data_IF_831702956716
#
_entry.id   IF_831702956716
#
_cell.length_a   1.000
_cell.length_b   1.000
_cell.length_c   1.000
_cell.angle_alpha   90.00
_cell.angle_beta   90.00
_cell.angle_gamma   90.00
#
_symmetry.space_group_name_H-M   'P 1'
#
loop_
_entity.id
_entity.type
_entity.pdbx_description
1 polymer ?
#
# COMPACT_ATOMS: atom_id res chain seq x y z
N UNK A 1 -2.20 24.11 6.58
CA UNK A 1 -3.31 23.27 5.90
C UNK A 1 -3.69 22.20 7.70
N UNK A 2 -4.45 22.51 7.96
CA UNK A 2 -4.98 21.71 9.22
C UNK A 2 -4.97 20.56 9.36
N UNK A 3 -4.32 19.93 10.56
CA UNK A 3 -4.29 18.92 10.88
C UNK A 3 -5.99 18.05 10.92
N UNK A 4 -5.75 16.88 10.69
CA UNK A 4 -7.38 16.50 11.29
C UNK A 4 -7.93 15.69 12.94
N UNK A 5 -6.30 15.97 13.63
CA UNK A 5 -6.02 15.98 14.71
C UNK A 5 -6.09 14.50 15.11
N UNK A 6 -6.49 14.19 16.25
CA UNK A 6 -6.47 12.59 17.55
C UNK A 6 -7.71 11.62 16.44
N UNK A 7 -6.67 10.58 15.84
CA UNK A 7 -7.85 9.85 15.69
C UNK A 7 -7.95 8.60 16.53
N UNK A 8 -8.38 7.74 16.13
CA UNK A 8 -8.42 6.26 16.82
C UNK A 8 -8.91 5.09 15.79
N UNK A 9 -8.12 3.60 15.97
CA UNK A 9 -8.99 2.44 14.86
C UNK A 9 -10.41 2.18 15.69
N UNK A 10 -10.92 1.56 14.78
CA UNK A 10 -12.08 0.57 15.55
C UNK A 10 -11.62 -0.39 15.10
N UNK A 11 -12.19 -1.73 15.61
CA UNK A 11 -12.09 -3.15 15.26
C UNK A 11 -13.29 -3.46 14.71
N UNK A 12 -13.77 -3.95 13.64
CA UNK A 12 -14.81 -4.47 12.83
C UNK A 12 -14.60 -6.33 12.90
N UNK A 13 -15.27 -6.91 13.68
CA UNK A 13 -16.01 -8.38 13.34
C UNK A 13 -16.37 -9.10 12.36
N UNK A 14 -16.01 -10.50 11.87
CA UNK A 14 -17.06 -10.80 10.42
C UNK A 14 -16.65 -12.13 11.11
N UNK A 15 -18.17 -12.83 11.71
CA UNK A 15 -18.34 -14.20 11.97
C UNK A 15 -18.85 -14.99 10.38
N UNK A 16 -18.95 -14.47 9.63
CA UNK A 16 -19.22 -15.51 8.45
C UNK A 16 -17.64 -15.55 7.81
N UNK A 17 -17.47 -16.65 6.93
CA UNK A 17 -16.31 -17.18 6.55
C UNK A 17 -16.17 -16.18 5.31
N UNK A 18 -15.30 -15.76 5.29
CA UNK A 18 -14.47 -15.31 3.68
C UNK A 18 -13.57 -16.25 2.91
N UNK A 19 -14.12 -16.61 1.92
CA UNK A 19 -13.62 -17.57 1.27
C UNK A 19 -12.59 -16.86 -0.05
N UNK A 20 -11.52 -17.68 0.46
CA UNK A 20 -10.12 -17.15 -0.72
C UNK A 20 -10.00 -17.68 -1.61
N UNK A 21 -9.42 -17.08 -2.74
CA UNK A 21 -8.67 -17.08 -3.97
C UNK A 21 -8.08 -18.54 -3.99
N UNK A 22 -7.32 -19.22 -2.71
CA UNK A 22 -5.99 -20.36 -2.43
C UNK A 22 -7.26 -21.29 -2.18
N UNK A 23 -8.74 -21.00 -2.14
CA UNK A 23 -9.73 -22.23 -2.04
C UNK A 23 -10.06 -22.88 -0.56
N UNK A 24 -8.84 -22.10 0.47
CA UNK A 24 -9.27 -21.69 2.02
C UNK A 24 -10.29 -20.89 2.54
N UNK A 25 -10.83 -21.26 3.32
CA UNK A 25 -11.94 -19.83 3.77
C UNK A 25 -11.09 -19.38 5.22
N UNK A 26 -10.95 -18.23 5.38
CA UNK A 26 -11.19 -17.76 6.75
C UNK A 26 -12.39 -17.03 7.61
N UNK A 27 -12.58 -17.59 8.55
CA UNK A 27 -13.73 -17.96 9.77
C UNK A 27 -13.17 -16.87 10.98
N UNK A 28 -14.22 -16.40 11.45
CA UNK A 28 -13.95 -15.24 12.71
C UNK A 28 -13.33 -14.52 12.34
N UNK A 29 -13.09 -13.67 11.36
CA UNK A 29 -11.77 -12.41 11.62
C UNK A 29 -12.41 -11.33 11.57
N UNK A 30 -11.45 -10.14 12.09
CA UNK A 30 -11.18 -8.59 12.19
C UNK A 30 -10.50 -8.12 11.21
N UNK A 31 -11.15 -6.99 11.11
CA UNK A 31 -10.29 -6.00 10.07
C UNK A 31 -10.36 -4.66 11.47
N UNK A 32 -9.24 -3.96 10.94
CA UNK A 32 -9.18 -2.39 11.81
C UNK A 32 -9.53 -1.65 10.91
N UNK A 33 -9.99 -0.58 11.13
CA UNK A 33 -10.61 0.63 9.85
C UNK A 33 -10.38 2.08 10.71
N UNK A 34 -10.07 3.24 10.18
CA UNK A 34 -10.31 4.55 10.60
C UNK A 34 -10.98 5.39 9.77
N UNK A 35 -11.85 5.88 10.19
CA UNK A 35 -12.83 6.88 9.50
C UNK A 35 -12.27 8.40 9.70
N UNK A 36 -12.03 8.99 8.19
CA UNK A 36 -12.77 10.87 8.82
C UNK A 36 -13.38 11.39 7.86
N UNK A 37 -13.98 12.37 8.85
CA UNK A 37 -14.99 13.24 8.14
C UNK A 37 -16.33 12.53 8.52
N UNK A 38 -16.89 12.67 7.71
CA UNK A 38 -18.82 12.67 8.03
C UNK A 38 -19.46 11.99 6.26
N UNK A 39 -19.68 11.31 7.16
CA UNK A 39 -20.85 10.23 6.08
C UNK A 39 -22.30 11.12 6.05
N UNK A 40 -22.69 11.69 4.63
CA UNK A 40 -24.05 12.32 4.45
C UNK A 40 -25.04 11.62 4.33
N UNK A 41 -25.97 11.72 4.67
CA UNK A 41 -26.97 10.97 4.75
C UNK A 41 -27.51 9.90 3.00
N UNK A 42 -27.31 11.04 2.58
CA UNK A 42 -27.24 9.75 1.48
C UNK A 42 -26.17 9.04 0.65
N UNK A 43 -25.07 8.85 1.64
CA UNK A 43 -24.11 8.33 1.26
C UNK A 43 -22.87 7.85 0.55
N UNK A 44 -22.84 8.89 -0.35
CA UNK A 44 -22.62 9.02 -1.91
C UNK A 44 -21.65 9.54 -1.98
N UNK A 45 -20.73 10.24 -0.58
CA UNK A 45 -19.49 11.17 -0.41
C UNK A 45 -18.18 10.04 0.31
N UNK A 46 -18.66 8.68 0.06
CA UNK A 46 -17.37 7.95 0.60
C UNK A 46 -16.56 7.58 -0.25
N UNK A 47 -14.99 7.87 0.22
CA UNK A 47 -14.09 7.16 -0.69
C UNK A 47 -13.28 5.93 0.40
N UNK A 48 -13.03 5.47 -0.27
CA UNK A 48 -12.32 4.17 0.63
C UNK A 48 -10.50 4.36 -0.23
N UNK A 49 -9.36 4.50 0.60
CA UNK A 49 -8.55 4.45 0.76
C UNK A 49 -7.50 3.42 0.82
N UNK A 50 -6.73 2.58 -0.17
CA UNK A 50 -5.90 1.64 -0.43
C UNK A 50 -4.65 1.54 0.39
N UNK A 51 -4.41 1.31 1.30
CA UNK A 51 -2.61 1.03 1.75
C UNK A 51 -1.44 0.03 0.83
N UNK A 52 -0.47 1.30 1.12
CA UNK A 52 0.58 0.48 0.20
C UNK A 52 1.32 -0.54 1.25
N UNK A 53 2.17 -1.18 0.58
CA UNK A 53 2.71 -2.46 1.14
C UNK A 53 3.16 -2.29 2.62
N UNK A 54 3.65 -1.36 3.52
CA UNK A 54 4.14 -1.64 4.55
C UNK A 54 3.61 0.02 5.31
N UNK A 55 2.13 -0.08 4.55
CA UNK A 55 1.29 1.39 5.53
C UNK A 55 0.12 0.35 6.14
N UNK A 56 -0.91 1.22 6.64
CA UNK A 56 -2.01 0.40 7.49
C UNK A 56 -3.31 1.59 7.09
N UNK A 57 -3.97 1.04 8.23
CA UNK A 57 -5.37 1.90 8.05
C UNK A 57 -5.67 3.19 8.14
N UNK A 58 -4.30 3.48 8.86
CA UNK A 58 -3.67 4.71 9.26
C UNK A 58 -3.58 5.52 8.55
N UNK A 59 -4.05 6.49 7.92
CA UNK A 59 -4.11 7.08 6.74
C UNK A 59 -3.62 8.30 7.21
N UNK A 60 -4.39 9.48 8.06
CA UNK A 60 -3.84 10.34 8.46
C UNK A 60 -4.54 10.92 10.19
N UNK A 61 -3.92 12.39 10.70
CA UNK A 61 -4.02 12.59 12.04
C UNK A 61 -3.03 11.46 12.48
N UNK A 62 -3.40 12.15 14.15
CA UNK A 62 -2.37 11.17 15.05
C UNK A 62 -2.90 10.16 16.50
N UNK A 63 -2.42 9.46 17.07
CA UNK A 63 -3.06 8.56 17.99
C UNK A 63 -2.93 9.54 19.41
N UNK A 64 -3.77 9.47 20.63
CA UNK A 64 -3.65 10.00 21.18
C UNK A 64 -2.63 9.77 22.02
N UNK A 65 -1.85 8.88 22.35
CA UNK A 65 -0.55 8.33 23.23
C UNK A 65 0.28 8.18 22.62
N UNK A 66 0.69 8.44 21.27
CA UNK A 66 1.51 8.79 20.47
C UNK A 66 1.35 9.90 19.37
N UNK A 67 1.86 10.97 19.87
CA UNK A 67 2.05 12.58 18.99
C UNK A 67 2.51 12.24 17.83
N UNK A 68 3.74 11.31 17.43
CA UNK A 68 4.67 10.88 16.25
C UNK A 68 4.24 10.23 15.14
N UNK A 69 2.88 9.38 15.92
CA UNK A 69 2.21 8.90 15.04
C UNK A 69 1.52 9.48 13.58
N UNK A 70 2.14 10.02 13.05
CA UNK A 70 1.42 10.40 11.62
C UNK A 70 0.91 9.56 10.73
N UNK A 71 -0.08 9.97 10.40
CA UNK A 71 -0.87 9.30 9.25
C UNK A 71 0.09 8.94 7.89
N UNK A 72 -0.11 7.73 7.13
CA UNK A 72 1.51 7.86 6.71
C UNK A 72 0.56 8.54 4.62
N UNK A 73 -0.28 9.41 4.82
CA UNK A 73 -0.64 9.95 3.63
C UNK A 73 -1.64 11.34 4.59
N UNK A 74 -1.30 11.54 5.19
CA UNK A 74 -1.83 13.00 6.11
C UNK A 74 -1.29 14.22 5.87
N UNK A 75 -0.27 14.08 4.85
CA UNK A 75 -0.41 15.20 3.77
C UNK A 75 -1.26 15.53 2.80
N UNK A 76 -1.76 14.67 2.02
CA UNK A 76 -3.18 14.41 1.06
C UNK A 76 -4.48 14.17 1.84
N UNK A 77 -4.73 13.82 2.91
CA UNK A 77 -5.82 13.68 3.35
C UNK A 77 -6.03 14.53 4.89
N UNK A 78 -7.38 15.14 4.89
CA UNK A 78 -7.78 16.00 5.69
C UNK A 78 -8.15 16.83 5.57
N UNK A 79 -9.11 18.70 6.41
CA UNK A 79 -9.68 19.38 6.34
C UNK A 79 -8.93 20.23 4.90
N UNK A 80 -9.23 20.50 4.14
CA UNK A 80 -9.17 21.28 3.31
C UNK A 80 -7.82 21.16 2.41
N UNK A 81 -7.63 19.51 2.68
CA UNK A 81 -5.94 19.01 1.66
C UNK A 81 -6.77 18.40 0.18
N UNK A 82 -6.03 18.14 -0.28
CA UNK A 82 -6.42 17.22 -1.57
C UNK A 82 -7.38 16.52 -1.63
N UNK A 83 -7.64 15.55 -0.51
CA UNK A 83 -8.75 14.87 -0.36
C UNK A 83 -9.45 15.44 1.06
N UNK A 84 -10.14 16.55 0.57
CA UNK A 84 -10.91 17.37 1.87
C UNK A 84 -12.24 16.51 2.85
N UNK A 85 -11.59 15.92 4.17
CA UNK A 85 -12.45 14.92 5.10
C UNK A 85 -14.03 16.04 5.59
N UNK A 86 -13.41 17.30 5.15
CA UNK A 86 -14.79 18.57 5.81
C UNK A 86 -16.19 18.00 4.37
N UNK A 87 -15.58 17.22 3.24
CA UNK A 87 -16.95 16.83 2.03
C UNK A 87 -16.95 15.63 2.01
N UNK A 88 -15.39 14.74 2.21
CA UNK A 88 -15.47 13.07 2.19
C UNK A 88 -15.38 12.80 3.36
N UNK A 89 -16.29 11.78 3.19
CA UNK A 89 -16.05 10.45 4.42
C UNK A 89 -15.16 9.35 3.95
N UNK A 90 -14.04 9.48 4.43
CA UNK A 90 -12.49 8.93 4.10
C UNK A 90 -12.77 7.55 5.20
N UNK A 91 -12.26 6.33 4.31
CA UNK A 91 -11.93 5.07 5.16
C UNK A 91 -10.74 4.47 4.67
N UNK A 92 -10.00 4.27 5.66
CA UNK A 92 -8.79 3.30 5.97
C UNK A 92 -8.88 2.27 6.08
N UNK A 93 -8.65 0.73 5.40
CA UNK A 93 -8.81 -0.37 5.63
C UNK A 93 -7.31 -1.04 6.59
N UNK A 94 -7.24 -1.56 7.19
CA UNK A 94 -5.66 -2.88 7.45
C UNK A 94 -6.06 -4.24 6.59
N UNK A 95 -5.32 -4.37 5.60
CA UNK A 95 -5.33 -5.43 4.98
C UNK A 95 -5.58 -6.86 5.99
N UNK A 96 -6.22 -8.09 5.52
CA UNK A 96 -5.91 -9.21 6.06
C UNK A 96 -4.82 -9.88 5.81
N UNK A 97 -4.15 -10.49 6.80
CA UNK A 97 -2.64 -10.52 6.71
C UNK A 97 -1.44 -10.04 7.05
N UNK A 98 -2.03 -8.10 7.24
CA UNK A 98 -1.03 -7.51 7.50
C UNK A 98 -0.88 -7.49 9.43
N UNK A 99 0.04 -6.66 9.66
CA UNK A 99 0.63 -6.61 11.25
C UNK A 99 0.05 -5.84 11.99
N UNK A 100 -0.52 -4.98 11.05
CA UNK A 100 -1.74 -3.45 12.28
C UNK A 100 -2.89 -4.03 12.75
N UNK A 101 -3.02 -4.80 13.17
CA UNK A 101 -4.55 -5.58 14.20
C UNK A 101 -5.15 -6.12 13.04
N UNK A 102 -5.71 -5.88 11.93
CA UNK A 102 -6.21 -7.47 11.46
C UNK A 102 -6.10 -8.49 11.21
N UNK A 103 -7.29 -9.39 11.32
CA UNK A 103 -6.37 -11.08 11.41
C UNK A 103 -5.19 -11.40 10.54
N UNK A 104 -4.46 -11.65 10.73
CA UNK A 104 -2.83 -12.08 9.58
C UNK A 104 -2.12 -13.26 10.55
N UNK A 105 -0.90 -13.47 10.40
CA UNK A 105 -0.36 -13.87 10.63
C UNK A 105 0.04 -14.70 12.86
N UNK A 106 -0.04 -12.93 12.80
CA UNK A 106 0.21 -12.96 14.50
C UNK A 106 -1.03 -13.17 15.54
N UNK A 107 -2.08 -13.07 14.68
CA UNK A 107 -3.48 -13.59 15.21
C UNK A 107 -3.43 -15.08 15.54
N UNK A 108 -4.37 -15.01 16.93
CA UNK A 108 -4.13 -16.28 17.33
C UNK A 108 -5.54 -17.38 16.46
N UNK A 109 -4.96 -18.45 16.16
CA UNK A 109 -5.36 -19.47 15.43
C UNK A 109 -6.60 -19.99 16.10
N UNK A 110 -8.20 -20.17 16.37
CA UNK A 110 -8.72 -20.48 17.16
C UNK A 110 -9.05 -22.29 16.64
N UNK A 111 -8.35 -22.77 16.07
CA UNK A 111 -8.44 -24.00 16.17
C UNK A 111 -6.97 -24.41 16.81
N UNK A 112 -6.36 -24.10 17.15
CA UNK A 112 -4.85 -24.85 17.97
C UNK A 112 -4.60 -23.65 19.15
N UNK A 113 -4.86 -22.32 19.32
CA UNK A 113 -4.88 -21.72 20.42
C UNK A 113 -3.58 -20.94 20.11
N UNK A 114 -2.61 -21.27 19.42
CA UNK A 114 -1.67 -20.28 19.07
C UNK A 114 -1.59 -19.15 17.74
N UNK A 115 -0.70 -18.24 17.52
CA UNK A 115 -0.44 -17.61 16.58
C UNK A 115 -0.63 -18.75 14.99
N UNK A 116 -0.62 -18.27 14.31
CA UNK A 116 -1.24 -18.89 12.85
C UNK A 116 -0.28 -18.94 12.20
N UNK A 117 0.72 -17.91 12.34
CA UNK A 117 2.34 -17.41 11.82
C UNK A 117 2.52 -18.19 10.22
N UNK A 118 3.05 -19.02 9.84
CA UNK A 118 3.07 -19.38 8.28
C UNK A 118 2.03 -20.43 8.09
N UNK A 119 1.30 -20.82 8.79
CA UNK A 119 0.15 -21.53 8.69
C UNK A 119 -1.32 -20.49 8.21
N UNK A 120 -1.22 -19.33 8.61
CA UNK A 120 -2.25 -18.16 7.42
C UNK A 120 -2.19 -18.65 6.29
N UNK A 121 -3.23 -18.10 5.79
CA UNK A 121 -3.83 -18.74 4.50
C UNK A 121 -3.17 -17.70 3.84
N UNK A 122 -2.69 -17.98 2.56
CA UNK A 122 -2.36 -17.48 1.40
C UNK A 122 -3.31 -16.18 1.19
N UNK A 123 -3.11 -14.78 0.59
CA UNK A 123 -3.97 -13.94 0.89
C UNK A 123 -3.94 -13.07 -0.47
N UNK A 124 -4.44 -12.98 -1.31
CA UNK A 124 -4.27 -11.62 -3.02
C UNK A 124 -4.79 -10.69 -2.43
N UNK A 125 -4.97 -9.75 -3.85
CA UNK A 125 -5.54 -7.99 -3.81
C UNK A 125 -7.08 -8.27 -3.75
N UNK A 126 -7.53 -9.99 -4.40
CA UNK A 126 -8.74 -9.84 -4.63
C UNK A 126 -9.61 -10.15 -3.35
N UNK A 127 -8.71 -11.07 -2.23
CA UNK A 127 -9.24 -11.34 -1.33
C UNK A 127 -9.23 -10.10 -0.26
N UNK A 128 -8.35 -8.94 -0.15
CA UNK A 128 -8.56 -7.99 0.39
C UNK A 128 -9.69 -7.26 -0.27
N UNK A 129 -9.75 -7.06 -1.34
CA UNK A 129 -10.79 -6.42 -1.79
C UNK A 129 -12.48 -6.73 -1.28
N UNK A 130 -12.51 -8.31 -1.30
CA UNK A 130 -13.47 -8.85 -0.76
C UNK A 130 -13.86 -8.64 0.37
N UNK A 131 -12.80 -9.00 1.55
CA UNK A 131 -12.76 -7.72 2.65
C UNK A 131 -13.51 -6.70 2.61
N UNK A 132 -12.65 -5.88 2.17
CA UNK A 132 -12.91 -4.29 2.01
C UNK A 132 -14.69 -4.12 1.88
N UNK A 133 -15.26 -4.58 0.88
CA UNK A 133 -16.45 -4.86 0.57
C UNK A 133 -17.29 -5.01 1.84
N UNK A 134 -17.30 -6.12 2.56
CA UNK A 134 -18.24 -6.09 3.41
C UNK A 134 -17.64 -5.25 4.98
N UNK A 135 -16.09 -4.28 4.94
CA UNK A 135 -16.84 -2.96 6.06
C UNK A 135 -17.60 -2.21 4.66
N UNK A 136 -17.60 -1.80 3.35
CA UNK A 136 -18.13 -0.84 3.00
C UNK A 136 -19.98 -1.20 3.12
N UNK A 137 -20.73 -2.91 3.30
CA UNK A 137 -21.41 -2.99 3.67
C UNK A 137 -21.91 -2.91 4.98
N UNK A 138 -21.04 -3.14 6.00
CA UNK A 138 -21.43 -2.75 7.47
C UNK A 138 -21.49 -1.06 7.71
N UNK A 139 -20.76 -0.36 6.77
CA UNK A 139 -21.31 1.43 6.41
C UNK A 139 -22.62 1.66 6.07
N UNK A 140 -22.84 0.76 5.36
CA UNK A 140 -23.90 0.82 4.46
C UNK A 140 -23.94 1.97 2.94
N UNK A 141 -22.77 1.39 2.70
CA UNK A 141 -22.18 2.51 1.45
C UNK A 141 -22.45 1.16 0.30
N UNK A 142 -22.98 1.37 -0.79
CA UNK A 142 -23.55 0.65 -1.77
C UNK A 142 -22.78 1.60 -2.84
N UNK A 143 -22.14 2.41 -2.77
CA UNK A 143 -21.26 3.06 -3.40
C UNK A 143 -20.15 3.87 -3.22
N UNK A 144 -19.27 3.48 -3.46
CA UNK A 144 -18.42 4.49 -3.52
C UNK A 144 -17.93 5.74 -4.46
N UNK A 145 -17.85 6.98 -3.92
CA UNK A 145 -17.57 8.29 -4.95
C UNK A 145 -16.14 8.14 -5.25
N UNK A 146 -15.31 7.59 -4.86
CA UNK A 146 -14.05 7.12 -5.29
C UNK A 146 -13.42 5.68 -4.11
N UNK A 147 -12.92 5.22 -5.12
CA UNK A 147 -11.64 3.88 -4.45
C UNK A 147 -10.16 4.51 -5.35
N UNK A 148 -9.16 4.54 -4.09
CA UNK A 148 -8.34 5.56 -4.60
C UNK A 148 -6.78 4.72 -3.77
N UNK A 149 -5.80 4.54 -4.22
CA UNK A 149 -4.76 4.03 -3.50
C UNK A 149 -3.30 4.38 -4.64
N UNK A 150 -2.13 3.90 -3.88
CA UNK A 150 -0.72 4.05 -4.31
C UNK A 150 -0.43 2.78 -4.36
N UNK A 151 0.56 2.86 -5.10
CA UNK A 151 1.93 1.44 -5.62
C UNK A 151 0.56 -0.19 -5.35
N UNK A 152 0.55 -0.54 -4.60
CA UNK A 152 0.02 -2.01 -3.81
C UNK A 152 -1.83 -1.73 -3.81
N UNK A 153 -1.92 -0.14 -3.42
CA UNK A 153 -3.31 0.51 -3.33
C UNK A 153 -3.46 0.82 -4.17
N UNK A 154 -3.02 0.93 -5.42
CA UNK A 154 -3.46 1.20 -6.75
C UNK A 154 -4.15 -0.13 -7.57
N UNK A 155 -3.28 -1.12 -7.46
CA UNK A 155 -3.62 -2.10 -7.78
C UNK A 155 -5.45 -2.40 -7.23
N UNK A 156 -5.47 -2.59 -5.62
CA UNK A 156 -6.83 -2.69 -4.94
C UNK A 156 -7.97 -2.23 -5.45
N UNK A 157 -7.47 -0.41 -5.94
CA UNK A 157 -8.59 0.08 -6.44
C UNK A 157 -8.66 -0.54 -7.80
N UNK A 158 -7.75 -0.92 -8.54
CA UNK A 158 -8.12 -1.33 -9.78
C UNK A 158 -9.01 -2.97 -9.39
N UNK A 159 -8.21 -3.40 -8.80
CA UNK A 159 -9.67 -4.56 -9.00
C UNK A 159 -10.56 -4.22 -7.92
N UNK A 160 -11.01 -3.27 -7.16
CA UNK A 160 -12.06 -2.80 -6.95
C UNK A 160 -13.31 -2.20 -7.56
N UNK A 161 -12.59 -1.80 -9.40
CA UNK A 161 -13.19 -1.32 -10.18
C UNK A 161 -13.74 -2.34 -11.19
N UNK A 162 -12.86 -3.43 -10.86
CA UNK A 162 -13.08 -4.94 -11.92
C UNK A 162 -14.26 -5.67 -11.14
N UNK A 163 -13.70 -6.17 -10.14
CA UNK A 163 -14.89 -7.28 -9.43
C UNK A 163 -16.36 -6.86 -8.84
N UNK A 164 -16.03 -4.91 -8.38
CA UNK A 164 -17.12 -4.47 -8.07
C UNK A 164 -17.68 -3.28 -9.12
N UNK A 165 -17.85 -3.31 -10.25
CA UNK A 165 -17.95 -2.42 -11.33
C UNK A 165 -19.28 -1.10 -10.83
N UNK A 166 -20.44 -1.26 -10.43
CA UNK A 166 -21.54 -1.02 -9.70
C UNK A 166 -21.18 -0.18 -8.63
N UNK A 167 -19.99 -0.68 -8.15
CA UNK A 167 -19.67 -0.14 -6.34
C UNK A 167 -18.64 1.18 -6.66
N UNK A 168 -18.25 0.94 -7.66
CA UNK A 168 -16.88 2.15 -7.61
C UNK A 168 -17.32 3.37 -8.80
N UNK A 169 -17.46 4.48 -7.88
CA UNK A 169 -17.97 5.45 -9.17
C UNK A 169 -16.45 5.92 -9.72
N UNK A 170 -15.31 6.12 -9.09
CA UNK A 170 -14.37 7.00 -9.48
C UNK A 170 -13.39 5.77 -8.88
N UNK A 171 -11.98 5.34 -9.84
CA UNK A 171 -10.72 4.68 -9.40
C UNK A 171 -10.00 5.52 -9.48
N UNK A 172 -9.08 5.52 -8.82
CA UNK A 172 -7.48 6.63 -8.74
C UNK A 172 -6.45 5.79 -7.95
N UNK A 173 -5.92 5.90 -9.52
CA UNK A 173 -4.65 4.76 -9.25
C UNK A 173 -3.42 5.69 -9.57
N UNK A 174 -2.18 5.28 -8.58
CA UNK A 174 -1.44 6.15 -8.21
C UNK A 174 -0.33 5.43 -8.59
N UNK A 175 0.74 5.67 -9.49
CA UNK A 175 2.03 5.02 -9.18
C UNK A 175 2.11 3.65 -8.81
N UNK A 176 1.09 3.07 -9.79
CA UNK A 176 0.74 1.29 -9.78
C UNK A 176 0.97 0.79 -11.12
N UNK A 177 0.66 -0.11 -11.33
CA UNK A 177 0.90 -1.64 -12.62
C UNK A 177 -0.27 -2.42 -12.25
N UNK A 178 -0.80 -2.72 -13.27
CA UNK A 178 -1.79 -3.84 -14.22
C UNK A 178 -1.22 -5.27 -13.16
N UNK A 179 0.33 -5.41 -13.08
CA UNK A 179 1.18 -6.75 -12.83
C UNK A 179 2.58 -6.33 -12.61
N UNK A 180 2.62 -7.08 -11.85
CA UNK A 180 4.00 -6.80 -11.12
C UNK A 180 4.96 -7.42 -12.55
N UNK A 181 6.47 -6.86 -12.93
CA UNK A 181 7.23 -7.24 -14.07
C UNK A 181 8.18 -8.49 -13.20
N UNK A 182 8.89 -8.53 -14.32
CA UNK A 182 9.57 -10.09 -13.82
C UNK A 182 10.64 -9.83 -13.03
N UNK A 183 11.42 -8.73 -13.30
CA UNK A 183 12.05 -7.94 -12.39
C UNK A 183 11.62 -7.45 -10.89
N UNK A 184 10.44 -6.90 -10.93
CA UNK A 184 9.80 -6.55 -9.30
C UNK A 184 9.26 -8.06 -8.62
N UNK A 185 9.22 -9.02 -9.54
CA UNK A 185 8.84 -10.51 -8.81
C UNK A 185 10.40 -10.84 -8.01
N UNK A 186 11.49 -10.96 -8.98
CA UNK A 186 12.85 -11.25 -8.60
C UNK A 186 13.19 -10.50 -7.59
N UNK A 187 12.89 -9.05 -7.25
CA UNK A 187 13.27 -7.96 -6.16
C UNK A 187 12.79 -8.69 -5.24
N UNK A 188 11.15 -9.18 -5.15
CA UNK A 188 10.43 -9.95 -4.35
C UNK A 188 11.31 -11.20 -3.79
N UNK A 189 11.52 -11.90 -5.01
CA UNK A 189 12.55 -12.96 -4.28
C UNK A 189 13.38 -13.15 -3.62
N UNK A 190 14.56 -12.14 -3.72
CA UNK A 190 15.58 -12.21 -3.00
C UNK A 190 15.32 -11.30 -2.02
N UNK A 191 14.25 -10.44 -1.39
CA UNK A 191 13.68 -10.13 -0.36
C UNK A 191 13.25 -11.80 0.67
N UNK A 192 12.12 -12.45 -0.23
CA UNK A 192 11.46 -13.49 0.47
C UNK A 192 12.75 -14.45 1.20
N UNK A 193 13.56 -14.92 0.18
CA UNK A 193 15.04 -15.40 0.40
C UNK A 193 15.85 -15.02 1.60
N UNK A 194 16.39 -13.67 1.68
CA UNK A 194 16.31 -13.39 2.78
C UNK A 194 16.02 -13.57 4.62
N UNK A 195 14.49 -13.32 4.26
CA UNK A 195 13.75 -13.87 5.63
C UNK A 195 13.58 -14.98 5.81
N UNK A 196 13.63 -15.89 5.30
CA UNK A 196 13.20 -17.07 4.85
C UNK A 196 14.93 -17.83 5.45
N UNK A 197 15.55 -17.56 4.66
CA UNK A 197 17.57 -17.92 5.30
C UNK A 197 17.57 -17.31 6.53
N UNK A 198 17.16 -16.58 7.05
CA UNK A 198 17.28 -15.75 8.72
C UNK A 198 17.03 -17.56 9.85
N UNK A 199 18.08 -17.33 10.55
CA UNK A 199 17.93 -18.43 11.44
C UNK A 199 16.95 -18.04 12.48
N UNK A 200 16.56 -17.18 12.70
CA UNK A 200 15.69 -16.90 13.37
C UNK A 200 14.11 -17.11 12.94
N UNK A 201 14.00 -17.34 11.77
CA UNK A 201 12.60 -17.94 11.15
C UNK A 201 11.74 -18.52 11.31
N UNK A 202 12.44 -19.81 11.89
CA UNK A 202 11.92 -21.11 12.40
C UNK A 202 11.00 -21.73 11.44
N UNK A 203 10.71 -21.65 10.05
CA UNK A 203 9.53 -22.00 9.05
C UNK A 203 8.73 -20.95 9.28
N UNK A 204 8.59 -19.70 10.24
CA UNK A 204 7.21 -19.02 10.07
C UNK A 204 7.22 -19.43 12.06
N UNK A 205 7.48 -20.46 12.07
CA UNK A 205 6.96 -20.60 14.00
C UNK A 205 8.04 -19.83 14.62
N UNK A 206 8.28 -18.38 14.49
CA UNK A 206 9.40 -17.43 15.16
C UNK A 206 8.80 -17.01 16.60
N UNK A 207 7.29 -16.61 16.61
CA UNK A 207 6.61 -16.44 17.64
C UNK A 207 6.32 -17.49 18.90
N UNK A 208 6.63 -18.85 18.45
CA UNK A 208 6.78 -19.49 19.83
C UNK A 208 8.06 -19.43 20.80
N UNK A 209 8.85 -19.05 19.49
CA UNK A 209 10.71 -18.78 20.00
C UNK A 209 10.78 -17.51 20.78
N UNK A 210 9.93 -16.30 20.59
CA UNK A 210 10.06 -15.40 21.16
C UNK A 210 11.04 -14.62 20.70
N UNK A 211 11.45 -14.89 19.02
CA UNK A 211 12.45 -14.17 18.44
C UNK A 211 11.50 -13.51 17.00
N UNK A 212 11.97 -12.70 16.35
CA UNK A 212 11.97 -12.34 15.16
C UNK A 212 13.17 -12.35 13.87
N UNK A 213 13.18 -12.90 12.84
CA UNK A 213 13.95 -12.81 11.50
C UNK A 213 14.80 -11.72 11.06
N UNK A 214 15.35 -10.62 12.31
CA UNK A 214 15.31 -9.60 11.76
C UNK A 214 16.64 -9.10 10.64
N UNK A 215 17.30 -9.67 10.67
CA UNK A 215 18.11 -9.90 9.56
C UNK A 215 17.54 -9.77 8.39
N UNK A 216 17.26 -10.79 8.06
CA UNK A 216 15.81 -11.20 6.68
C UNK A 216 15.46 -9.69 6.60
N UNK A 217 14.56 -9.15 7.46
CA UNK A 217 13.36 -8.33 7.03
C UNK A 217 14.43 -7.11 6.90
N UNK A 218 15.84 -7.27 8.00
CA UNK A 218 16.70 -6.06 7.71
C UNK A 218 17.17 -5.82 6.50
N UNK A 219 17.29 -7.02 5.55
CA UNK A 219 17.88 -6.86 3.72
C UNK A 219 16.53 -6.67 2.99
N UNK A 220 15.54 -7.21 3.33
CA UNK A 220 13.91 -6.87 2.46
C UNK A 220 14.03 -5.57 2.55
N UNK A 221 14.14 -4.92 3.74
CA UNK A 221 13.52 -3.15 3.71
C UNK A 221 14.95 -2.60 3.04
N UNK A 222 16.25 -2.95 2.90
CA UNK A 222 16.87 -2.25 2.39
C UNK A 222 16.73 -2.32 0.57
N UNK A 223 16.84 -3.28 0.27
CA UNK A 223 16.01 -4.18 -0.81
C UNK A 223 15.09 -2.80 -1.65
N UNK A 224 13.89 -2.97 -0.53
CA UNK A 224 13.16 -1.88 -1.19
C UNK A 224 13.06 -0.32 -0.68
N UNK A 225 14.25 -0.47 -0.03
CA UNK A 225 14.55 1.48 -0.30
C UNK A 225 15.77 1.43 -1.58
N UNK A 226 16.26 0.87 -1.94
CA UNK A 226 17.08 0.69 -3.38
C UNK A 226 15.94 1.38 -4.51
N UNK A 227 14.81 0.36 -3.94
CA UNK A 227 13.87 0.53 -5.49
C UNK A 227 12.91 1.75 -5.22
N UNK A 228 12.16 2.20 -4.16
CA UNK A 228 11.88 2.97 -4.19
C UNK A 228 12.37 4.83 -4.00
N UNK A 229 13.75 4.63 -3.91
CA UNK A 229 14.26 6.01 -4.80
C UNK A 229 15.18 5.74 -6.22
N UNK A 230 15.16 7.34 -6.82
CA UNK A 230 15.59 7.32 -8.02
C UNK A 230 16.85 7.00 -7.83
N UNK A 231 18.03 7.10 -8.65
CA UNK A 231 19.30 6.76 -9.31
C UNK A 231 19.93 8.20 -8.54
N UNK A 232 19.07 10.14 -9.23
CA UNK A 232 19.50 10.89 -9.20
C UNK A 232 19.07 11.33 -7.36
N UNK A 233 18.02 11.18 -6.69
CA UNK A 233 17.50 11.19 -5.16
C UNK A 233 18.44 10.60 -4.52
N UNK A 234 19.27 9.35 -4.84
CA UNK A 234 20.37 8.84 -3.70
C UNK A 234 21.50 9.32 -4.17
N UNK A 235 21.75 10.01 -5.00
CA UNK A 235 22.52 10.34 -5.85
C UNK A 235 23.48 11.65 -5.09
N UNK A 236 21.67 12.66 -5.10
CA UNK A 236 21.50 14.02 -4.59
C UNK A 236 21.87 14.24 -2.80
N UNK A 237 21.26 12.69 -2.04
CA UNK A 237 21.52 12.64 -0.80
C UNK A 237 22.93 11.69 0.09
N UNK A 238 23.11 11.51 -0.90
CA UNK A 238 24.23 10.38 -0.29
C UNK A 238 25.40 10.79 -1.19
N UNK A 239 25.37 10.56 -2.83
CA UNK A 239 26.54 10.55 -3.33
C UNK A 239 27.55 9.50 -3.33
N UNK A 240 28.98 10.19 -2.82
CA UNK A 240 30.06 8.59 -2.19
C UNK A 240 30.25 9.51 -1.28
N UNK A 241 29.71 10.29 -0.14
CA UNK A 241 29.83 10.64 0.57
C UNK A 241 30.15 9.74 1.91
N UNK A 242 31.44 9.66 2.69
CA UNK A 242 32.22 8.55 3.57
C UNK A 242 31.60 9.37 4.94
N UNK A 243 31.17 8.09 5.25
CA UNK A 243 30.67 8.30 6.76
C UNK A 243 32.08 8.23 7.84
N UNK A 244 32.21 9.53 8.34
CA UNK A 244 33.41 10.00 9.52
C UNK A 244 33.05 10.32 10.83
N UNK A 245 34.38 9.76 11.86
CA UNK A 245 34.20 10.21 13.12
C UNK A 245 34.74 11.35 12.41
N UNK A 246 34.42 12.78 13.87
CA UNK A 246 35.30 14.13 13.67
C UNK A 246 36.74 13.86 13.63
N UNK A 247 37.06 14.66 12.57
CA UNK A 247 38.90 14.79 12.59
C UNK A 247 39.30 13.68 11.64
N UNK A 248 38.82 12.81 11.60
CA UNK A 248 39.21 11.69 10.55
C UNK A 248 39.95 11.97 9.08
N UNK A 249 40.79 11.47 8.68
CA UNK A 249 41.49 11.90 7.22
C UNK A 249 40.16 11.39 6.08
N UNK A 250 40.57 11.90 4.99
CA UNK A 250 39.86 11.70 3.72
C UNK A 250 40.34 10.12 3.33
N UNK A 251 40.60 8.92 3.68
CA UNK A 251 40.81 7.96 3.54
C UNK A 251 39.52 6.67 3.66
N UNK A 252 39.50 5.55 2.93
CA UNK A 252 39.06 4.53 2.81
C UNK A 252 39.60 3.51 4.32
N UNK A 253 38.98 2.86 5.04
CA UNK A 253 39.10 2.27 6.04
C UNK A 253 39.72 0.55 6.07
N UNK A 254 39.40 0.46 4.20
CA UNK A 254 39.65 -0.76 3.84
C UNK A 254 39.61 -2.06 4.56
N UNK A 255 38.02 -2.20 4.96
CA UNK A 255 37.03 -2.84 5.95
C UNK A 255 35.94 -3.45 5.35
N UNK A 256 35.27 -3.88 6.01
CA UNK A 256 33.63 -4.44 5.42
C UNK A 256 32.48 -3.88 6.75
N UNK A 257 33.12 -2.78 7.80
CA UNK A 257 32.51 -1.55 7.94
C UNK A 257 31.61 -0.85 7.61
N UNK A 258 30.83 -0.22 7.85
CA UNK A 258 30.06 0.72 7.43
C UNK A 258 30.94 2.24 6.81
N UNK A 259 31.22 2.53 6.08
CA UNK A 259 32.60 3.56 5.05
C UNK A 259 30.98 4.41 4.85
N UNK A 260 30.28 3.95 4.14
CA UNK A 260 29.48 5.00 3.22
C UNK A 260 28.07 5.53 3.86
N UNK A 261 27.85 6.47 3.38
CA UNK A 261 26.39 7.30 4.25
C UNK A 261 25.44 6.22 3.63
N UNK A 262 25.02 6.18 2.50
CA UNK A 262 24.19 5.00 1.98
C UNK A 262 24.10 3.93 2.59
N UNK A 263 25.46 3.38 3.31
CA UNK A 263 25.09 2.13 3.57
C UNK A 263 24.84 2.04 5.07
N UNK A 264 25.22 2.92 5.68
CA UNK A 264 24.54 3.81 7.47
C UNK A 264 22.94 3.78 7.03
N UNK A 265 22.61 4.70 6.06
CA UNK A 265 21.00 4.83 6.01
C UNK A 265 20.53 3.64 5.92
N UNK A 266 20.75 2.60 4.53
CA UNK A 266 20.10 1.44 4.24
C UNK A 266 20.03 0.35 5.79
N UNK A 267 21.05 0.81 6.41
CA UNK A 267 20.93 -0.17 7.49
C UNK A 267 19.95 0.57 8.71
N UNK A 268 19.98 1.25 8.67
CA UNK A 268 19.09 2.23 10.10
C UNK A 268 17.84 1.89 9.32
N UNK A 269 17.30 2.40 7.99
CA UNK A 269 16.33 1.85 7.31
C UNK A 269 15.51 0.36 7.56
N UNK A 270 16.51 -0.72 7.51
CA UNK A 270 16.33 -1.66 7.46
C UNK A 270 16.10 -2.58 8.46
N UNK A 271 17.03 -1.65 10.12
CA UNK A 271 16.92 -1.52 11.57
C UNK A 271 15.23 -1.39 11.80
N UNK A 272 15.57 -0.27 11.75
CA UNK A 272 14.05 0.36 12.48
C UNK A 272 12.47 -0.11 12.03
N UNK A 273 12.20 -0.74 10.24
CA UNK A 273 11.45 -1.75 9.72
C UNK A 273 11.03 -3.02 10.37
N UNK A 274 13.04 -3.76 10.49
CA UNK A 274 12.60 -5.18 11.51
C UNK A 274 11.84 -4.76 12.69
N UNK A 275 11.88 -4.02 13.14
CA UNK A 275 11.64 -4.02 14.60
C UNK A 275 9.82 -3.51 14.95
N UNK A 276 8.82 -3.15 13.71
CA UNK A 276 7.74 -2.91 14.25
C UNK A 276 7.07 -4.24 12.90
N UNK A 277 7.71 -4.35 11.73
CA UNK A 277 7.18 -5.06 11.26
C UNK A 277 7.38 -6.77 10.97
N UNK A 278 5.98 -7.53 10.85
CA UNK A 278 6.11 -8.96 10.69
C UNK A 278 6.89 -9.95 9.60
N UNK A 279 7.24 -10.69 9.41
CA UNK A 279 8.14 -11.48 8.62
C UNK A 279 7.12 -12.12 7.79
N UNK A 280 6.15 -12.84 8.55
CA UNK A 280 5.14 -13.78 7.83
C UNK A 280 4.15 -12.96 6.97
N UNK A 281 4.31 -12.09 7.64
CA UNK A 281 3.44 -10.35 6.78
C UNK A 281 3.82 -9.84 5.63
N UNK A 282 5.08 -9.97 5.40
CA UNK A 282 5.72 -9.53 4.41
C UNK A 282 5.85 -10.79 3.51
N UNK A 283 6.05 -12.02 3.82
CA UNK A 283 6.05 -12.93 3.22
C UNK A 283 4.50 -13.24 2.35
N UNK A 284 3.71 -12.29 2.82
CA UNK A 284 2.17 -12.64 2.08
C UNK A 284 2.00 -11.75 1.36
N UNK A 285 2.11 -10.42 1.89
CA UNK A 285 2.09 -9.29 1.33
C UNK A 285 2.88 -9.45 -0.31
N UNK A 286 4.12 -9.61 0.25
CA UNK A 286 4.72 -10.07 -1.74
C UNK A 286 4.08 -10.76 -2.50
N UNK A 287 3.80 -11.97 -1.62
CA UNK A 287 2.99 -12.81 -2.43
C UNK A 287 1.55 -12.80 -3.34
N UNK A 288 0.90 -11.56 -3.00
CA UNK A 288 -0.29 -11.38 -2.75
C UNK A 288 0.11 -10.03 -4.28
N UNK A 289 1.23 -9.26 -4.25
CA UNK A 289 1.80 -8.75 -5.35
C UNK A 289 2.23 -9.57 -6.61
N UNK A 290 2.87 -10.39 -6.47
CA UNK A 290 3.26 -11.08 -7.66
C UNK A 290 2.10 -12.15 -8.10
N UNK A 291 0.93 -12.65 -7.79
CA UNK A 291 -0.38 -12.95 -8.09
C UNK A 291 -1.60 -11.85 -8.62
N UNK A 292 -1.29 -10.49 -8.17
CA UNK A 292 -1.76 -9.90 -8.91
C UNK A 292 -1.98 -9.67 -10.71
N UNK A 293 -2.77 -10.18 -11.08
CA UNK A 293 -2.71 -9.83 -13.00
C UNK A 293 -4.06 -9.97 -13.49
N UNK A 294 -4.71 -8.75 -13.11
CA UNK A 294 -6.18 -9.02 -13.88
C UNK A 294 -6.20 -9.44 -14.94
N UNK A 295 -5.57 -9.77 -16.27
CA UNK A 295 -5.75 -9.75 -17.43
C UNK A 295 -5.05 -11.60 -17.76
N UNK A 296 -5.00 -12.59 -16.80
CA UNK A 296 -4.58 -13.82 -16.43
C UNK A 296 -5.58 -14.57 -17.15
N UNK A 297 -7.04 -14.34 -16.86
CA UNK A 297 -8.02 -14.87 -16.97
C UNK A 297 -8.54 -14.61 -18.25
N UNK A 298 -7.80 -13.58 -19.15
CA UNK A 298 -7.98 -13.08 -20.06
C UNK A 298 -7.05 -13.45 -21.69
N UNK A 299 -5.96 -14.35 -21.23
CA UNK A 299 -4.91 -14.79 -22.18
C UNK A 299 -3.84 -13.58 -22.11
N UNK A 300 -3.67 -13.26 -20.71
CA UNK A 300 -2.88 -11.64 -21.14
C UNK A 300 -3.08 -10.28 -21.77
N UNK A 301 -4.82 -10.43 -22.19
CA UNK A 301 -5.58 -9.15 -22.99
C UNK A 301 -6.06 -8.37 -22.03
N UNK A 302 -5.11 -7.43 -21.21
CA UNK A 302 -5.55 -6.07 -20.40
C UNK A 302 -7.40 -5.06 -20.96
N UNK A 303 -6.83 -5.38 -22.06
CA UNK A 303 -8.08 -4.42 -22.43
C UNK A 303 -9.45 -5.17 -22.46
N UNK A 304 -9.28 -6.57 -22.53
CA UNK A 304 -10.29 -7.49 -22.54
C UNK A 304 -10.68 -7.25 -21.02
N UNK A 305 -9.89 -7.51 -19.69
CA UNK A 305 -10.23 -7.68 -19.06
C UNK A 305 -10.45 -6.44 -18.19
N UNK A 306 -9.99 -4.97 -18.71
CA UNK A 306 -10.85 -3.74 -18.02
C UNK A 306 -12.12 -3.64 -18.94
N UNK A 307 -12.79 -4.63 -20.00
CA UNK A 307 -13.84 -4.23 -20.93
C UNK A 307 -15.20 -4.13 -19.46
N UNK A 308 -15.24 -4.74 -18.45
CA UNK A 308 -16.25 -4.37 -17.45
C UNK A 308 -16.45 -3.68 -16.42
N UNK A 309 -15.41 -2.67 -16.30
CA UNK A 309 -15.64 -1.47 -15.67
C UNK A 309 -16.33 -0.74 -15.98
N UNK A 310 -17.55 0.12 -15.25
CA UNK A 310 -18.07 1.40 -14.90
C UNK A 310 -17.22 2.64 -14.78
N UNK A 311 -16.49 2.12 -13.76
CA UNK A 311 -15.84 3.94 -13.13
C UNK A 311 -15.24 4.79 -13.85
N UNK A 312 -15.06 6.29 -13.83
CA UNK A 312 -13.67 7.08 -14.18
C UNK A 312 -12.66 6.97 -13.31
N UNK A 313 -11.67 7.03 -14.11
CA UNK A 313 -10.43 6.74 -13.80
C UNK A 313 -9.34 8.16 -14.24
N UNK A 314 -8.92 8.21 -12.60
CA UNK A 314 -7.46 9.51 -12.87
C UNK A 314 -6.29 8.09 -12.57
N UNK A 315 -5.51 7.95 -13.54
CA UNK A 315 -4.04 7.67 -13.28
C UNK A 315 -2.94 8.38 -13.28
N UNK A 316 -1.91 8.43 -12.37
CA UNK A 316 -1.21 9.12 -12.53
C UNK A 316 0.28 8.66 -11.92
N UNK A 317 1.22 8.82 -12.16
CA UNK A 317 2.66 8.41 -12.04
C UNK A 317 3.44 9.34 -12.39
N UNK A 318 4.98 8.78 -12.22
CA UNK A 318 5.76 9.84 -11.49
C UNK A 318 7.01 10.00 -12.51
N UNK A 319 8.06 10.76 -12.95
CA UNK A 319 8.87 10.25 -13.95
C UNK A 319 10.12 9.87 -14.07
N UNK A 320 10.77 9.09 -12.74
CA UNK A 320 11.61 8.31 -12.26
C UNK A 320 10.98 7.56 -11.45
N UNK A 321 9.84 6.96 -11.22
CA UNK A 321 9.61 5.60 -10.97
C UNK A 321 10.08 4.31 -11.87
N UNK A 322 10.84 4.04 -11.27
CA UNK A 322 11.64 2.92 -11.81
C UNK A 322 11.22 1.46 -11.41
N UNK A 323 10.35 1.85 -10.31
CA UNK A 323 9.88 -0.01 -9.71
C UNK A 323 8.62 0.48 -10.29
N UNK A 324 7.45 1.05 -10.40
CA UNK A 324 6.43 1.26 -11.73
C UNK A 324 6.39 1.79 -12.32
N UNK A 325 7.17 1.74 -13.31
CA UNK A 325 7.64 2.96 -14.32
C UNK A 325 6.14 3.47 -15.35
N UNK A 326 6.65 4.85 -15.53
CA UNK A 326 5.07 5.17 -16.34
C UNK A 326 4.44 4.69 -17.43
N UNK A 327 5.15 3.77 -17.65
CA UNK A 327 4.74 2.56 -18.80
C UNK A 327 3.95 2.07 -18.50
N UNK A 328 3.58 1.24 -17.62
CA UNK A 328 2.76 0.32 -16.63
C UNK A 328 1.50 0.92 -16.68
N UNK A 329 1.51 2.50 -15.55
CA UNK A 329 0.20 3.25 -16.09
C UNK A 329 -0.32 3.30 -17.12
N UNK A 330 0.37 3.68 -18.63
CA UNK A 330 0.02 3.93 -19.76
C UNK A 330 -0.61 2.26 -20.45
N UNK A 331 -0.28 1.78 -19.95
CA UNK A 331 -1.06 0.28 -20.38
C UNK A 331 -2.19 0.25 -20.14
N UNK A 332 -2.62 0.59 -18.53
CA UNK A 332 -3.85 0.74 -18.14
C UNK A 332 -4.45 1.46 -18.87
N UNK A 333 -3.66 3.12 -19.01
CA UNK A 333 -4.82 4.21 -19.86
C UNK A 333 -5.09 3.56 -21.16
N UNK A 334 -4.25 3.15 -22.16
CA UNK A 334 -4.61 2.39 -23.16
C UNK A 334 -5.80 1.70 -23.21
N UNK A 335 -5.75 0.54 -22.10
CA UNK A 335 -6.65 -0.70 -22.19
C UNK A 335 -8.16 0.19 -21.43
N UNK A 336 -8.05 1.43 -21.10
CA UNK A 336 -9.28 2.02 -21.00
C UNK A 336 -9.80 2.51 -21.93
N UNK A 337 -8.92 3.51 -23.09
CA UNK A 337 -9.09 3.82 -24.03
C UNK A 337 -9.89 3.30 -24.97
N UNK A 338 -9.12 2.00 -25.18
CA UNK A 338 -9.59 0.72 -26.46
C UNK A 338 -11.00 0.31 -26.07
N UNK A 339 -11.27 0.73 -24.57
CA UNK A 339 -12.89 0.04 -23.94
C UNK A 339 -14.10 1.28 -23.94
N UNK A 340 -13.11 2.27 -24.73
CA UNK A 340 -14.03 4.31 -24.38
C UNK A 340 -13.85 4.28 -23.26
N UNK A 341 -13.62 4.39 -22.03
CA UNK A 341 -13.90 4.45 -20.79
C UNK A 341 -13.31 5.68 -20.33
N UNK A 342 -14.02 6.91 -19.30
CA UNK A 342 -13.59 7.65 -19.26
C UNK A 342 -12.12 7.71 -18.27
N UNK A 343 -10.93 8.40 -18.44
CA UNK A 343 -9.61 8.37 -18.22
C UNK A 343 -8.80 9.35 -18.24
N UNK A 344 -8.55 10.07 -17.24
CA UNK A 344 -7.35 11.53 -16.82
C UNK A 344 -6.13 10.66 -16.63
N UNK A 345 -4.98 11.00 -17.53
CA UNK A 345 -3.77 10.81 -17.11
C UNK A 345 -2.68 11.72 -16.72
N UNK A 346 -2.08 11.58 -15.49
CA UNK A 346 -1.11 12.75 -15.62
C UNK A 346 0.76 11.74 -15.01
N UNK A 347 1.59 12.32 -16.13
CA UNK A 347 2.61 11.74 -15.79
C UNK A 347 3.60 12.81 -14.63
N UNK A 348 3.64 13.12 -13.95
CA UNK A 348 4.55 13.96 -12.66
C UNK A 348 5.80 13.79 -12.82
N UNK A 349 6.25 14.85 -13.48
CA UNK A 349 7.80 15.29 -13.26
C UNK A 349 8.56 15.01 -11.87
N UNK A 350 9.05 14.31 -11.13
CA UNK A 350 9.33 14.32 -9.74
C UNK A 350 10.38 13.55 -9.84
N UNK A 351 11.51 13.62 -9.12
CA UNK A 351 12.99 13.40 -9.02
C UNK A 351 13.00 11.86 -7.71
N UNK A 352 12.17 11.96 -7.14
CA UNK A 352 11.96 11.18 -5.59
C UNK A 352 11.75 9.59 -6.24
N UNK A 353 11.46 9.14 -7.55
CA UNK A 353 11.25 7.71 -7.54
C UNK A 353 10.14 7.32 -7.59
N UNK A 354 9.90 6.00 -6.77
CA UNK A 354 8.53 5.59 -6.56
C UNK A 354 8.03 6.27 -5.23
N UNK A 355 8.69 6.65 -3.95
CA UNK A 355 8.26 7.46 -3.29
C UNK A 355 7.89 8.60 -3.89
N UNK A 356 7.63 9.08 -4.64
CA UNK A 356 7.03 10.71 -4.65
C UNK A 356 5.69 10.65 -4.33
N UNK A 357 4.66 9.32 -4.84
CA UNK A 357 3.28 9.67 -4.21
C UNK A 357 2.95 9.68 -3.08
N UNK A 358 4.19 9.38 -2.00
CA UNK A 358 4.10 9.57 -0.20
C UNK A 358 4.37 11.32 -0.01
N UNK A 359 5.18 11.91 -0.82
CA UNK A 359 6.02 13.26 -0.78
C UNK A 359 5.22 14.43 -1.05
N UNK A 360 5.24 15.74 -0.92
CA UNK A 360 4.50 16.79 -0.49
C UNK A 360 4.86 17.13 -2.08
N UNK A 361 4.09 17.60 -3.41
CA UNK A 361 4.61 18.21 -4.96
C UNK A 361 3.29 18.47 -5.20
N UNK A 362 3.69 20.20 -5.08
CA UNK A 362 2.28 21.27 -5.50
C UNK A 362 1.36 20.51 -6.62
N UNK A 363 2.01 19.79 -7.90
CA UNK A 363 1.64 19.70 -8.65
C UNK A 363 0.75 18.76 -8.77
N UNK A 364 1.01 17.61 -8.22
CA UNK A 364 0.70 16.58 -7.81
C UNK A 364 -1.16 16.66 -6.50
N UNK A 365 -0.07 17.30 -5.60
CA UNK A 365 -1.79 17.57 -4.94
C UNK A 365 -2.51 18.54 -5.21
N UNK A 366 -2.41 19.03 -6.50
CA UNK A 366 -3.38 20.16 -7.07
C UNK A 366 -3.96 19.23 -8.30
N UNK A 367 -2.94 18.10 -9.07
CA UNK A 367 -4.23 17.09 -9.30
C UNK A 367 -5.38 16.31 -8.68
N UNK A 368 -4.46 15.90 -7.48
CA UNK A 368 -5.35 15.42 -6.65
C UNK A 368 -6.75 16.12 -6.33
N UNK A 369 -6.47 17.43 -6.09
CA UNK A 369 -7.23 18.40 -5.61
C UNK A 369 -8.16 18.62 -6.65
N UNK A 370 -7.85 19.11 -7.98
CA UNK A 370 -8.82 19.30 -8.77
C UNK A 370 -9.86 18.18 -9.08
N UNK A 371 -9.87 16.77 -9.23
CA UNK A 371 -10.49 15.85 -9.25
C UNK A 371 -11.16 15.29 -8.32
N UNK A 372 -10.86 15.30 -7.19
CA UNK A 372 -12.17 15.18 -5.96
C UNK A 372 -12.85 16.85 -5.97
N UNK A 373 -12.66 17.89 -6.16
CA UNK A 373 -13.46 19.08 -6.69
C UNK A 373 -14.41 18.00 -7.74
N UNK A 374 -14.07 17.99 -9.21
CA UNK A 374 -15.08 16.95 -9.76
C UNK A 374 -16.06 16.41 -9.45
N UNK A 375 -15.28 15.21 -8.63
CA UNK A 375 -16.46 14.16 -7.92
C UNK A 375 -16.88 14.84 -6.85
N UNK A 376 -16.70 15.39 -6.06
CA UNK A 376 -17.60 16.40 -4.98
C UNK A 376 -18.64 17.14 -5.93
N UNK A 377 -18.68 17.39 -6.95
CA UNK A 377 -20.11 18.17 -7.83
C UNK A 377 -20.58 17.00 -8.51
N UNK A 378 -20.40 16.31 -8.87
CA UNK A 378 -20.97 15.23 -9.17
C UNK A 378 -22.10 14.19 -7.94
N UNK A 379 -21.56 13.85 -6.68
CA UNK A 379 -21.73 13.42 -5.63
C UNK A 379 -22.75 14.46 -4.70
N UNK A 380 -22.10 15.99 -4.91
CA UNK A 380 -23.66 16.68 -3.86
C UNK A 380 -22.82 16.98 -2.78
N UNK A 381 -21.41 16.44 -2.69
CA UNK A 381 -20.49 16.77 -1.32
C UNK A 381 -19.78 18.19 -1.51
#
# INVERSE_FOLDING_TARGET
MESIGIVAPQTMHFAEPLRLQSGSALGNYQLVVETYGELNAARSNAVLVCHALNASHHVAGVYADDPRSTGWWDNLVGPGKPLDTNRFFVIGVNNLGSCFGSTGPMSIDPSTGKPYGARFPVVTVEDWVHAQARVADAFGIERFAAVMGGSLGGMQALAWSLMYPERVAHCIDIASTPKLSAQNIAFNEVARSAILSDPDFHGGDYYAHGVKPKRGLRVARMIGHITYLSDDDMAEKFGRALRRADGALDAYNFSFDVEFEVESYLRYQGDKFADYFDANTYLLITRALDYFDPAKAFDGNLTAALAQTKAKYLIASFSTDWRFAPARSREIVKALLDNKRTVSYAEIDAPHGHDAFLLDDARYHNLIRAYYERIANEVGA
#
